data_IF_721405229938
#
_entry.id   IF_721405229938
#
_cell.length_a   1.000
_cell.length_b   1.000
_cell.length_c   1.000
_cell.angle_alpha   90.00
_cell.angle_beta   90.00
_cell.angle_gamma   90.00
#
_symmetry.space_group_name_H-M   'P 1'
#
loop_
_entity.id
_entity.type
_entity.pdbx_description
1 polymer ?
#
# COMPACT_ATOMS: atom_id res chain seq x y z
N UNK A 1 -19.22 -4.34 0.73
CA UNK A 1 -17.78 -3.83 0.16
C UNK A 1 -17.08 -4.02 -0.42
N UNK A 2 -16.53 -5.46 0.58
CA UNK A 2 -15.50 -6.12 -0.64
C UNK A 2 -15.81 -6.65 -1.39
N UNK A 3 -17.57 -7.13 -1.81
CA UNK A 3 -17.65 -7.56 -2.81
C UNK A 3 -17.30 -6.24 -4.64
N UNK A 4 -17.07 -5.33 -3.88
CA UNK A 4 -16.83 -4.30 -4.60
C UNK A 4 -15.11 -3.90 -4.99
N UNK A 5 -14.00 -5.09 -4.54
CA UNK A 5 -12.94 -4.82 -3.94
C UNK A 5 -12.00 -3.69 -3.30
N UNK A 6 -13.10 -3.27 -2.38
CA UNK A 6 -12.24 -2.05 -1.84
C UNK A 6 -12.36 -2.05 -0.04
N UNK A 7 -11.30 -2.25 0.21
CA UNK A 7 -11.16 -2.41 1.78
C UNK A 7 -11.41 -1.36 2.53
N UNK A 8 -12.42 0.03 1.91
CA UNK A 8 -12.84 1.02 3.07
C UNK A 8 -14.29 1.78 1.78
N UNK A 9 -14.41 2.78 2.15
CA UNK A 9 -15.42 3.56 1.39
C UNK A 9 -15.46 4.50 2.34
N UNK A 10 -14.83 5.82 2.02
CA UNK A 10 -15.27 7.13 2.21
C UNK A 10 -16.66 7.74 1.67
N UNK A 11 -17.85 8.28 2.77
CA UNK A 11 -19.20 8.69 2.36
C UNK A 11 -18.77 10.09 2.22
N UNK A 12 -19.07 10.76 0.93
CA UNK A 12 -18.77 12.56 1.18
C UNK A 12 -20.11 12.97 1.73
N UNK A 13 -21.12 12.05 2.21
CA UNK A 13 -22.14 12.99 2.82
C UNK A 13 -22.57 13.09 4.07
N UNK A 14 -21.93 11.97 4.55
CA UNK A 14 -21.79 11.52 6.07
C UNK A 14 -20.40 11.83 6.37
N UNK A 15 -19.58 12.23 6.12
CA UNK A 15 -17.97 12.23 6.44
C UNK A 15 -17.79 11.24 6.92
N UNK A 16 -18.10 10.01 6.90
CA UNK A 16 -17.86 8.51 7.38
C UNK A 16 -16.77 7.65 6.38
N UNK A 17 -15.30 7.22 6.95
CA UNK A 17 -15.25 6.46 6.44
C UNK A 17 -15.41 4.94 7.01
N UNK A 18 -16.31 3.70 5.89
CA UNK A 18 -16.50 2.59 6.24
C UNK A 18 -14.87 1.69 6.01
N UNK A 19 -14.86 1.08 6.79
CA UNK A 19 -13.94 0.28 6.99
C UNK A 19 -14.45 -1.36 6.47
N UNK A 20 -13.93 -2.24 6.09
CA UNK A 20 -14.49 -3.47 5.67
C UNK A 20 -13.43 -4.23 6.95
N UNK A 21 -14.58 -5.14 7.51
CA UNK A 21 -13.94 -6.09 8.33
C UNK A 21 -13.22 -7.30 7.28
N UNK A 22 -13.11 -7.48 6.08
CA UNK A 22 -11.99 -8.03 5.57
C UNK A 22 -10.79 -7.80 5.32
N UNK A 23 -10.57 -6.88 6.02
CA UNK A 23 -9.22 -6.07 6.03
C UNK A 23 -8.16 -7.01 7.26
N UNK A 24 -7.00 -7.60 7.00
CA UNK A 24 -6.59 -8.32 7.89
C UNK A 24 -5.58 -7.56 8.89
N UNK A 25 -5.85 -8.13 9.57
CA UNK A 25 -5.32 -7.29 11.17
C UNK A 25 -4.19 -6.50 11.07
N UNK A 26 -2.64 -7.22 9.82
CA UNK A 26 -1.79 -6.00 8.96
C UNK A 26 -1.68 -5.06 8.57
N UNK A 27 -3.03 -5.04 7.75
CA UNK A 27 -3.10 -4.08 6.93
C UNK A 27 -3.81 -2.98 7.37
N UNK A 28 -5.35 -3.50 8.68
CA UNK A 28 -6.50 -3.01 9.16
C UNK A 28 -5.53 -1.25 9.31
N UNK A 29 -5.28 -0.87 10.41
CA UNK A 29 -4.84 0.73 10.82
C UNK A 29 -4.63 1.66 9.28
N UNK A 30 -3.72 1.17 8.72
CA UNK A 30 -3.13 1.64 7.12
C UNK A 30 -4.52 1.78 6.41
N UNK A 31 -5.50 0.97 6.66
CA UNK A 31 -6.57 1.28 5.39
C UNK A 31 -7.75 2.21 5.70
N UNK A 32 -7.50 2.00 7.61
CA UNK A 32 -8.50 2.86 7.69
C UNK A 32 -8.06 4.36 8.02
N UNK A 33 -6.31 4.44 8.20
CA UNK A 33 -5.81 6.06 8.38
C UNK A 33 -5.62 6.26 6.43
N UNK A 34 -5.93 5.24 5.23
CA UNK A 34 -6.23 5.87 4.05
C UNK A 34 -7.71 6.33 3.75
N UNK A 35 -8.75 5.63 4.29
CA UNK A 35 -10.21 6.64 4.03
C UNK A 35 -10.59 7.74 4.99
N UNK A 36 -9.68 7.50 5.97
CA UNK A 36 -9.47 9.02 6.85
C UNK A 36 -9.05 9.74 5.99
N UNK A 37 -7.94 9.75 5.28
CA UNK A 37 -6.86 10.55 4.45
C UNK A 37 -7.76 11.61 3.19
N UNK A 38 -8.72 10.41 2.36
CA UNK A 38 -9.83 10.99 1.59
C UNK A 38 -11.58 11.41 2.51
N UNK A 39 -11.57 11.15 3.94
CA UNK A 39 -12.19 12.17 4.33
C UNK A 39 -11.50 13.51 4.76
N UNK A 40 -10.72 13.95 4.45
CA UNK A 40 -9.67 15.09 4.97
C UNK A 40 -9.23 15.86 3.47
N UNK A 41 -9.86 15.28 2.42
CA UNK A 41 -10.00 16.05 0.99
C UNK A 41 -8.60 15.47 0.25
N UNK A 42 -7.66 14.40 0.45
CA UNK A 42 -6.87 13.56 -0.03
C UNK A 42 -7.35 13.00 -1.26
N UNK A 43 -8.09 13.52 -2.38
CA UNK A 43 -8.55 13.08 -3.32
C UNK A 43 -8.01 11.79 -3.76
N UNK A 44 -6.68 11.98 -4.20
CA UNK A 44 -5.88 10.95 -5.07
C UNK A 44 -5.11 10.22 -3.96
N UNK A 45 -5.66 8.67 -4.71
CA UNK A 45 -4.96 7.72 -4.17
C UNK A 45 -3.92 7.43 -3.71
N UNK A 46 -2.68 8.09 -4.56
CA UNK A 46 -0.83 8.29 -4.20
C UNK A 46 -0.91 9.19 -3.33
N UNK A 47 -1.75 10.17 -3.19
CA UNK A 47 -1.97 11.01 -1.87
C UNK A 47 -2.78 10.44 -0.45
N UNK A 48 -3.37 9.69 -0.51
CA UNK A 48 -3.96 9.25 0.24
C UNK A 48 -3.12 7.87 0.69
N UNK A 49 -2.78 6.92 0.36
CA UNK A 49 -1.49 6.05 0.65
C UNK A 49 -0.19 6.70 1.59
N UNK A 50 0.36 7.72 1.09
CA UNK A 50 1.32 8.27 1.52
C UNK A 50 1.06 8.93 2.62
N UNK A 51 -0.15 9.48 2.93
CA UNK A 51 -0.76 10.30 3.94
C UNK A 51 -0.51 9.27 5.16
N UNK A 52 -1.57 8.03 4.64
CA UNK A 52 -1.85 7.01 5.55
C UNK A 52 -0.55 6.15 6.31
N UNK A 53 0.42 5.95 5.33
CA UNK A 53 1.55 5.56 5.33
C UNK A 53 2.20 6.47 6.53
N UNK A 54 2.47 7.91 6.03
CA UNK A 54 3.36 8.81 7.30
C UNK A 54 2.98 8.74 8.44
N UNK A 55 1.07 8.94 8.90
CA UNK A 55 0.02 8.67 10.44
C UNK A 55 0.72 7.41 10.66
N UNK A 56 0.75 6.39 10.07
CA UNK A 56 0.90 4.79 10.65
C UNK A 56 2.48 4.72 11.41
N UNK A 57 3.47 5.17 10.88
CA UNK A 57 4.56 4.92 10.94
C UNK A 57 5.07 5.94 11.70
N UNK A 58 4.62 7.04 11.93
CA UNK A 58 4.91 7.92 12.58
C UNK A 58 4.05 7.63 14.83
N UNK A 59 3.30 6.61 14.14
CA UNK A 59 2.23 6.77 15.65
C UNK A 59 2.75 5.66 16.75
N UNK A 60 2.47 6.17 17.61
CA UNK A 60 3.01 5.77 19.20
C UNK A 60 2.39 4.38 19.39
N UNK A 61 1.22 4.09 18.49
CA UNK A 61 0.98 2.80 18.57
C UNK A 61 1.35 1.54 18.00
N UNK A 62 1.81 0.44 18.77
CA UNK A 62 2.74 -0.35 17.88
C UNK A 62 1.74 -1.29 16.65
N UNK A 63 0.53 -0.93 17.10
CA UNK A 63 -0.10 -1.89 16.03
C UNK A 63 -0.12 -0.91 14.62
N UNK A 64 -0.45 0.23 14.95
CA UNK A 64 -0.57 1.22 13.80
C UNK A 64 1.01 1.45 13.26
N UNK A 65 2.07 1.37 13.52
CA UNK A 65 3.11 1.38 13.17
C UNK A 65 3.54 0.14 12.07
N UNK A 66 3.28 -0.77 12.96
CA UNK A 66 2.94 -2.20 12.42
C UNK A 66 2.42 -2.27 10.98
N UNK A 67 1.62 -1.59 10.98
CA UNK A 67 0.46 -1.66 9.50
C UNK A 67 1.09 -0.72 8.51
N UNK A 68 1.99 0.45 8.84
CA UNK A 68 2.26 1.04 8.17
C UNK A 68 3.26 0.79 7.52
N UNK A 69 4.33 0.56 7.97
CA UNK A 69 5.54 -0.80 8.16
C UNK A 69 5.51 -1.90 6.85
N UNK A 70 3.93 -2.16 7.20
CA UNK A 70 3.66 -3.45 6.76
C UNK A 70 2.84 -3.38 5.12
N UNK A 71 1.90 -2.69 5.39
CA UNK A 71 1.57 -2.13 3.86
C UNK A 71 2.97 -1.50 3.14
N UNK A 72 3.48 -0.56 3.77
CA UNK A 72 5.06 0.31 2.93
C UNK A 72 5.74 -0.87 2.30
N UNK A 73 6.27 -2.14 3.05
CA UNK A 73 6.29 -3.30 2.50
C UNK A 73 6.29 -3.87 1.09
N UNK A 74 4.88 -3.87 1.23
CA UNK A 74 3.95 -4.67 0.58
C UNK A 74 4.34 -3.74 -0.77
N UNK A 75 3.83 -2.46 -1.00
CA UNK A 75 4.50 -1.66 -2.29
C UNK A 75 6.11 -1.63 -2.31
N UNK A 76 6.51 -2.01 -1.68
CA UNK A 76 8.27 -1.83 -2.32
C UNK A 76 8.47 -3.05 -2.77
N UNK A 77 8.23 -4.47 -2.38
CA UNK A 77 8.50 -5.58 -2.62
C UNK A 77 7.34 -6.31 -3.81
N UNK A 78 6.43 -5.20 -3.94
CA UNK A 78 5.69 -5.40 -5.51
C UNK A 78 6.37 -5.10 -6.56
N UNK A 79 7.38 -3.58 -6.42
CA UNK A 79 7.64 -2.66 -7.63
C UNK A 79 9.32 -3.63 -7.67
N UNK A 80 9.86 -3.74 -6.36
CA UNK A 80 11.01 -4.58 -6.66
C UNK A 80 10.91 -6.14 -7.27
N UNK A 81 9.68 -7.01 -6.77
CA UNK A 81 9.82 -8.31 -7.48
C UNK A 81 9.48 -7.88 -9.21
N UNK A 82 8.66 -6.96 -9.29
CA UNK A 82 8.65 -6.33 -10.69
C UNK A 82 10.34 -6.00 -11.47
N UNK A 83 11.09 -5.27 -11.10
CA UNK A 83 12.18 -4.47 -11.15
C UNK A 83 13.42 -5.51 -11.19
N UNK A 84 13.25 -6.94 -10.37
CA UNK A 84 14.42 -7.84 -9.82
C UNK A 84 14.01 -8.75 -9.18
N UNK A 85 13.43 -9.54 -10.09
CA UNK A 85 12.62 -11.05 -9.54
C UNK A 85 13.43 -12.08 -8.95
N UNK A 86 14.42 -11.99 -9.35
CA UNK A 86 15.62 -12.90 -8.90
C UNK A 86 16.04 -12.73 -7.24
N UNK A 87 16.73 -11.01 -7.57
CA UNK A 87 17.04 -10.59 -6.11
C UNK A 87 15.46 -10.36 -5.07
N UNK A 88 14.34 -10.16 -5.67
CA UNK A 88 13.21 -10.38 -4.96
C UNK A 88 13.01 -11.85 -3.75
N UNK A 89 13.58 -12.72 -5.00
CA UNK A 89 13.32 -14.06 -4.32
C UNK A 89 14.33 -14.19 -2.97
N UNK A 90 15.49 -13.58 -3.42
CA UNK A 90 16.87 -13.66 -2.27
C UNK A 90 15.82 -13.12 -0.94
N UNK A 91 15.92 -11.60 -1.27
CA UNK A 91 15.37 -10.63 -0.12
C UNK A 91 14.08 -11.44 -0.21
N UNK A 92 13.18 -11.53 -0.12
CA UNK A 92 11.47 -12.40 0.06
C UNK A 92 12.17 -13.61 1.26
N UNK A 93 13.02 -14.27 1.38
CA UNK A 93 13.90 -15.34 1.97
C UNK A 93 14.20 -15.16 3.15
N UNK A 94 14.97 -13.84 2.82
CA UNK A 94 15.25 -13.06 4.44
C UNK A 94 14.38 -12.39 5.09
N UNK A 95 13.11 -12.56 4.80
CA UNK A 95 12.60 -11.73 5.82
C UNK A 95 11.39 -12.70 7.10
N UNK A 96 11.56 -12.11 8.44
CA UNK A 96 11.29 -12.79 9.06
C UNK A 96 10.04 -13.69 8.49
N UNK A 97 10.17 -14.74 9.18
CA UNK A 97 8.74 -16.05 9.21
C UNK A 97 7.63 -15.52 9.46
N UNK A 98 7.23 -14.60 10.76
CA UNK A 98 6.04 -13.76 10.88
C UNK A 98 5.54 -12.75 9.95
N UNK A 99 5.91 -12.24 9.39
CA UNK A 99 5.75 -11.22 8.20
C UNK A 99 5.50 -11.87 7.49
N UNK A 100 6.75 -13.15 6.74
CA UNK A 100 5.91 -13.82 5.29
C UNK A 100 4.58 -14.56 5.11
N UNK A 101 4.35 -14.97 6.60
CA UNK A 101 3.04 -15.35 7.40
C UNK A 101 1.85 -14.42 6.68
N UNK A 102 1.87 -12.83 7.81
CA UNK A 102 1.02 -12.56 7.33
C UNK A 102 1.15 -11.81 6.16
N UNK A 103 1.95 -11.71 4.86
CA UNK A 103 2.00 -11.42 3.78
C UNK A 103 1.23 -12.39 2.64
N UNK A 104 1.50 -13.59 3.24
CA UNK A 104 0.71 -14.67 2.91
C UNK A 104 -0.97 -14.60 2.86
N UNK A 105 -1.28 -14.52 4.19
CA UNK A 105 -2.59 -14.20 4.81
C UNK A 105 -3.23 -13.24 4.08
N UNK A 106 -2.27 -12.23 3.73
CA UNK A 106 -3.17 -10.83 3.41
C UNK A 106 -3.15 -10.95 1.43
N UNK A 107 -2.22 -11.87 1.19
CA UNK A 107 -2.88 -12.20 -0.21
C UNK A 107 -3.81 -13.14 -0.60
N UNK A 108 -3.84 -14.27 0.34
CA UNK A 108 -5.15 -15.16 0.21
C UNK A 108 -6.46 -14.45 0.52
N UNK A 109 -6.55 -13.65 1.85
CA UNK A 109 -7.76 -12.64 1.75
C UNK A 109 -8.25 -11.70 0.67
N UNK A 110 -7.14 -11.24 -0.16
CA UNK A 110 -6.97 -10.16 -0.99
C UNK A 110 -7.46 -11.39 -2.20
N UNK A 111 -7.26 -12.52 -2.62
CA UNK A 111 -7.51 -13.04 -3.87
C UNK A 111 -8.73 -13.31 -3.69
N UNK A 112 -9.94 -13.83 -2.59
CA UNK A 112 -11.00 -13.37 -2.72
C UNK A 112 -11.80 -12.43 -3.12
N UNK A 113 -11.37 -11.48 -3.91
CA UNK A 113 -12.03 -10.18 -3.95
C UNK A 113 -11.16 -10.09 -5.38
N UNK A 114 -11.53 -10.55 -6.41
CA UNK A 114 -10.72 -10.45 -7.81
C UNK A 114 -10.49 -9.12 -8.45
N UNK A 115 -11.43 -8.41 -8.36
CA UNK A 115 -11.33 -7.13 -8.12
C UNK A 115 -10.08 -6.16 -8.20
N UNK A 116 -9.91 -5.97 -6.71
CA UNK A 116 -8.72 -5.46 -6.11
C UNK A 116 -7.40 -5.76 -6.34
N UNK A 117 -6.72 -6.90 -6.74
CA UNK A 117 -5.29 -7.51 -7.40
C UNK A 117 -6.13 -6.62 -8.77
N UNK A 118 -6.81 -6.97 -9.71
CA UNK A 118 -6.92 -6.14 -10.81
C UNK A 118 -6.49 -4.75 -10.96
N UNK A 119 -7.78 -3.96 -9.98
CA UNK A 119 -7.39 -2.55 -10.09
C UNK A 119 -5.86 -2.09 -9.28
N UNK A 120 -5.56 -2.50 -8.33
CA UNK A 120 -4.40 -2.39 -7.67
C UNK A 120 -2.73 -2.38 -8.86
N UNK A 121 -3.01 -3.66 -9.47
CA UNK A 121 -1.74 -3.98 -10.42
C UNK A 121 -2.32 -3.43 -11.72
N UNK A 122 -3.45 -2.42 -12.28
CA UNK A 122 -3.94 -1.93 -13.41
C UNK A 122 -3.36 -0.53 -13.05
N UNK A 123 -3.54 -0.48 -11.97
CA UNK A 123 -3.45 0.95 -11.64
C UNK A 123 -1.76 1.62 -11.35
N UNK A 124 -1.02 0.74 -11.05
CA UNK A 124 0.41 0.06 -10.52
C UNK A 124 0.79 0.08 -12.55
N UNK A 125 0.22 -0.81 -13.00
CA UNK A 125 1.16 -1.00 -14.69
C UNK A 125 0.75 0.58 -15.21
N UNK A 126 -0.49 1.08 -15.20
CA UNK A 126 -0.49 2.18 -15.85
C UNK A 126 0.31 3.50 -14.69
N UNK A 127 0.88 3.37 -14.03
CA UNK A 127 1.49 4.30 -13.32
C UNK A 127 3.44 3.79 -14.07
N UNK A 128 3.58 2.44 -14.14
CA UNK A 128 4.72 2.46 -14.72
C UNK A 128 4.72 2.89 -16.41
N UNK A 129 3.56 2.78 -17.18
CA UNK A 129 3.53 2.78 -18.46
C UNK A 129 3.89 4.50 -18.78
N UNK A 130 3.27 5.18 -17.60
CA UNK A 130 3.23 6.93 -17.36
C UNK A 130 4.43 7.73 -17.26
N UNK A 131 5.20 6.46 -16.72
CA UNK A 131 6.95 6.77 -15.91
C UNK A 131 8.20 6.63 -17.02
N UNK A 132 7.63 5.27 -18.02
CA UNK A 132 8.20 5.46 -18.97
C UNK A 132 8.20 6.54 -20.63
N UNK A 133 7.19 7.25 -20.35
CA UNK A 133 7.63 8.36 -21.22
C UNK A 133 8.36 9.10 -21.32
N UNK A 134 8.96 9.69 -19.97
CA UNK A 134 9.68 11.03 -19.16
C UNK A 134 11.63 10.52 -19.45
N UNK A 135 12.24 11.18 -20.51
CA UNK A 135 13.46 10.37 -20.94
C UNK A 135 14.16 11.61 -19.20
N UNK A 136 14.27 11.07 -18.66
CA UNK A 136 15.30 11.45 -17.42
C UNK A 136 15.05 10.73 -16.16
N UNK A 137 15.96 9.49 -15.91
CA UNK A 137 16.90 9.21 -14.51
C UNK A 137 16.61 8.82 -13.64
N UNK A 138 15.36 8.56 -13.17
CA UNK A 138 14.67 7.81 -12.12
C UNK A 138 13.39 6.86 -12.54
N UNK A 139 13.63 5.65 -12.25
CA UNK A 139 12.83 4.61 -12.65
C UNK A 139 11.62 4.87 -11.00
N UNK A 140 10.54 5.31 -12.17
CA UNK A 140 9.17 5.64 -10.52
C UNK A 140 8.66 4.11 -10.45
N UNK A 141 9.08 3.75 -9.32
CA UNK A 141 8.38 2.23 -9.04
C UNK A 141 6.94 2.45 -8.95
N UNK A 142 6.17 3.41 -8.93
CA UNK A 142 4.95 4.02 -8.27
C UNK A 142 4.95 4.94 -7.59
N UNK A 143 4.50 6.19 -7.79
CA UNK A 143 4.22 7.79 -7.17
C UNK A 143 4.43 7.52 -5.64
N UNK A 144 3.53 5.95 -5.06
CA UNK A 144 3.67 5.62 -3.53
C UNK A 144 5.06 5.31 -2.96
N UNK A 145 5.72 4.52 -3.79
CA UNK A 145 6.81 3.89 -3.84
C UNK A 145 8.26 4.93 -3.82
N UNK A 146 8.29 5.93 -4.59
CA UNK A 146 8.79 6.58 -4.96
C UNK A 146 8.93 7.88 -3.46
N UNK A 147 7.81 8.48 -2.75
CA UNK A 147 7.83 8.90 -2.00
C UNK A 147 7.77 8.45 -0.64
N UNK A 148 7.95 6.55 -0.22
CA UNK A 148 8.25 5.89 0.78
C UNK A 148 9.32 6.41 0.68
N UNK A 149 10.18 5.73 -0.27
CA UNK A 149 12.10 5.87 -0.63
C UNK A 149 12.65 7.00 -0.10
N UNK A 150 11.80 8.38 -1.15
CA UNK A 150 12.70 9.96 -0.24
C UNK A 150 12.45 10.30 1.13
N UNK A 151 10.74 10.03 1.46
CA UNK A 151 10.62 9.57 2.72
C UNK A 151 11.90 9.12 3.74
N UNK A 152 12.10 7.98 3.67
CA UNK A 152 13.04 7.19 4.24
C UNK A 152 14.33 8.16 4.07
N UNK A 153 15.01 8.39 2.65
CA UNK A 153 16.29 9.01 2.49
C UNK A 153 16.22 10.53 3.60
N UNK A 154 15.57 10.69 3.76
CA UNK A 154 15.41 12.41 4.78
C UNK A 154 15.61 11.75 6.23
N UNK A 155 14.85 10.63 6.51
CA UNK A 155 14.95 10.62 7.72
C UNK A 155 15.88 9.59 8.46
N UNK A 156 16.49 9.31 7.87
CA UNK A 156 17.86 8.22 8.10
C UNK A 156 19.36 8.26 7.27
#
# INVERSE_FOLDING_TARGET
>A
MSYLGVGGMYSPFTCEAIVSDDTTPPALAFTVAHEMAHSLGFSRENEANFSAFLVCVNSKDPAMRYSGCFTGLLYTLTAYHRADPDGYAELYESIDEGIRSDIHEYFINVEKYEGFIEELHSKINDLFLKSNGEEEGIASYGQVVDLIVAWNEENH
#
